data_IF_285982819043
#
_entry.id   IF_285982819043
#
_cell.length_a   1.000
_cell.length_b   1.000
_cell.length_c   1.000
_cell.angle_alpha   90.00
_cell.angle_beta   90.00
_cell.angle_gamma   90.00
#
_symmetry.space_group_name_H-M   'P 1'
#
loop_
_entity.id
_entity.type
_entity.pdbx_description
1 polymer ?
#
# COMPACT_ATOMS: atom_id res chain seq x y z
N UNK A 1 -11.40 11.68 9.85
CA UNK A 1 -12.34 11.78 8.90
C UNK A 1 -12.43 10.76 7.81
N UNK A 2 -13.47 10.57 7.23
CA UNK A 2 -13.51 9.59 6.03
C UNK A 2 -12.95 9.99 4.73
N UNK A 3 -12.06 9.31 3.81
CA UNK A 3 -11.65 10.11 2.65
C UNK A 3 -13.13 10.11 1.82
N UNK A 4 -13.53 10.76 1.06
CA UNK A 4 -14.81 11.28 0.12
C UNK A 4 -14.86 9.77 -0.49
N UNK A 5 -16.30 9.85 -0.71
CA UNK A 5 -16.95 8.87 -2.10
C UNK A 5 -17.21 9.60 -3.22
N UNK A 6 -17.04 9.88 -3.96
CA UNK A 6 -17.82 10.91 -5.22
C UNK A 6 -18.07 10.18 -6.68
N UNK A 7 -19.31 10.52 -7.17
CA UNK A 7 -19.53 10.46 -8.42
C UNK A 7 -18.83 10.68 -9.40
N UNK A 8 -18.24 10.55 -10.17
CA UNK A 8 -17.47 10.96 -11.37
C UNK A 8 -18.62 11.18 -12.44
N UNK A 9 -19.42 12.03 -12.35
CA UNK A 9 -20.18 12.53 -13.72
C UNK A 9 -20.20 12.78 -15.12
N UNK A 10 -18.97 13.37 -15.34
CA UNK A 10 -18.36 13.50 -16.52
C UNK A 10 -17.75 11.84 -17.32
N UNK A 11 -17.13 11.53 -16.22
CA UNK A 11 -16.67 10.35 -16.91
C UNK A 11 -17.69 9.50 -17.27
N UNK A 12 -19.26 9.07 -15.99
CA UNK A 12 -19.75 8.44 -16.55
C UNK A 12 -20.90 8.77 -17.91
N UNK A 13 -20.79 10.26 -17.93
CA UNK A 13 -21.34 10.48 -19.49
C UNK A 13 -20.68 10.33 -20.56
N UNK A 14 -19.49 10.71 -20.62
CA UNK A 14 -18.47 10.71 -21.38
C UNK A 14 -18.26 8.79 -21.93
N UNK A 15 -18.77 8.10 -20.85
CA UNK A 15 -18.12 6.51 -21.44
C UNK A 15 -19.72 5.82 -21.80
N UNK A 16 -21.13 6.28 -21.40
CA UNK A 16 -22.00 5.85 -21.07
C UNK A 16 -22.68 4.56 -20.20
N UNK A 17 -23.18 4.22 -20.15
CA UNK A 17 -23.32 2.75 -19.02
C UNK A 17 -23.51 2.96 -17.79
N UNK A 18 -22.81 2.30 -16.99
CA UNK A 18 -22.94 2.32 -15.61
C UNK A 18 -22.19 3.90 -14.82
N UNK A 19 -22.95 4.10 -13.89
CA UNK A 19 -22.41 5.16 -12.72
C UNK A 19 -21.33 4.87 -12.29
N UNK A 20 -20.21 6.10 -12.54
CA UNK A 20 -18.56 5.75 -11.85
C UNK A 20 -18.35 6.41 -11.18
N UNK A 21 -18.15 5.87 -9.63
CA UNK A 21 -17.87 6.29 -8.19
C UNK A 21 -16.20 6.19 -7.77
N UNK A 22 -15.26 7.24 -7.13
CA UNK A 22 -14.61 7.23 -7.03
C UNK A 22 -14.28 7.13 -5.21
N UNK A 23 -13.81 6.47 -4.60
CA UNK A 23 -13.24 6.30 -3.39
C UNK A 23 -11.33 7.13 -3.36
N UNK A 24 -11.62 8.13 -2.91
CA UNK A 24 -10.79 9.26 -2.73
C UNK A 24 -9.59 8.66 -2.09
N UNK A 25 -9.11 8.16 -1.85
CA UNK A 25 -7.93 7.45 -1.04
C UNK A 25 -7.10 8.74 -0.59
N UNK A 26 -6.72 9.47 -2.15
CA UNK A 26 -5.38 10.79 -2.25
C UNK A 26 -6.36 11.73 -1.14
N UNK A 27 -7.27 11.79 -0.53
CA UNK A 27 -7.14 12.93 0.31
C UNK A 27 -7.36 12.32 1.86
N UNK A 28 -6.32 10.57 2.06
CA UNK A 28 -5.53 10.65 3.12
C UNK A 28 -4.23 11.27 3.19
N UNK A 29 -3.73 11.59 4.49
CA UNK A 29 -2.66 12.71 4.79
C UNK A 29 -1.40 11.23 4.10
N UNK A 30 -0.71 12.17 2.74
CA UNK A 30 0.06 11.73 2.29
C UNK A 30 -0.21 11.45 1.00
N UNK A 31 -1.27 11.29 0.23
CA UNK A 31 -2.01 10.78 -1.02
C UNK A 31 -2.65 10.03 -1.11
N UNK A 32 -2.19 8.86 -0.47
CA UNK A 32 -2.86 7.64 -1.03
C UNK A 32 -2.58 6.27 0.17
N UNK A 33 -2.79 5.25 0.24
CA UNK A 33 -3.35 4.07 0.97
C UNK A 33 -2.09 3.46 2.15
N UNK A 34 -0.96 4.06 1.69
CA UNK A 34 -0.08 3.55 2.73
C UNK A 34 0.35 3.59 3.84
N UNK A 35 -0.22 5.26 4.54
CA UNK A 35 -0.45 6.16 5.71
C UNK A 35 -1.15 5.44 6.56
N UNK A 36 -2.22 4.16 5.96
CA UNK A 36 -3.16 3.44 7.51
C UNK A 36 -2.01 2.56 7.79
N UNK A 37 -0.94 1.67 7.04
CA UNK A 37 -0.36 0.92 7.42
C UNK A 37 0.77 1.43 7.83
N UNK A 38 1.63 2.79 7.66
CA UNK A 38 2.44 3.27 8.81
C UNK A 38 1.74 3.90 9.86
N UNK A 39 0.48 4.60 9.93
CA UNK A 39 0.14 4.50 11.55
C UNK A 39 0.47 4.00 12.17
N UNK A 40 -0.72 2.74 12.09
CA UNK A 40 -0.41 0.99 12.78
C UNK A 40 0.64 0.72 13.21
N UNK A 41 1.82 0.62 12.10
CA UNK A 41 2.91 0.29 12.78
C UNK A 41 3.51 1.58 13.60
N UNK A 42 3.57 2.53 13.63
CA UNK A 42 4.02 3.13 14.18
C UNK A 42 3.58 3.31 15.92
N UNK A 43 1.89 3.12 15.86
CA UNK A 43 1.67 2.62 17.13
C UNK A 43 2.31 1.61 17.61
N UNK A 44 2.40 0.25 17.16
CA UNK A 44 2.78 -0.90 17.38
C UNK A 44 4.33 -0.67 18.11
N UNK A 45 5.03 0.21 17.63
CA UNK A 45 6.48 0.32 17.49
C UNK A 45 6.40 1.20 19.16
N UNK A 46 5.63 1.89 19.67
CA UNK A 46 5.52 2.96 20.29
C UNK A 46 4.93 1.72 21.68
N UNK A 47 3.36 1.29 21.28
CA UNK A 47 3.20 0.45 22.18
C UNK A 47 4.31 -0.99 23.04
N UNK A 48 5.24 -1.14 21.94
CA UNK A 48 6.24 -2.10 22.06
C UNK A 48 7.60 -1.45 22.66
N UNK A 49 7.74 0.09 23.30
CA UNK A 49 8.48 1.24 23.75
C UNK A 49 9.59 1.41 22.60
N UNK A 50 9.56 0.65 21.63
CA UNK A 50 10.74 0.62 20.76
C UNK A 50 10.97 2.39 20.30
N UNK A 51 12.04 2.45 19.76
CA UNK A 51 12.35 3.79 19.44
C UNK A 51 12.84 4.06 18.18
N UNK A 52 12.89 2.99 17.03
CA UNK A 52 13.28 2.99 15.73
C UNK A 52 11.99 2.66 15.13
N UNK A 53 11.77 2.69 13.70
CA UNK A 53 10.74 1.86 12.96
C UNK A 53 12.03 1.86 11.70
N UNK A 54 12.00 0.77 11.00
CA UNK A 54 12.33 0.49 9.45
C UNK A 54 11.58 -0.35 8.45
N UNK A 55 12.26 -0.15 7.79
CA UNK A 55 11.07 0.05 6.64
C UNK A 55 11.75 -0.09 5.18
N UNK A 56 11.16 -1.15 3.91
CA UNK A 56 11.48 -1.29 2.52
C UNK A 56 11.06 0.07 1.77
N UNK A 57 11.36 0.43 0.82
CA UNK A 57 10.85 1.13 -0.06
C UNK A 57 11.80 0.73 -1.75
N UNK A 58 10.91 0.59 -3.08
CA UNK A 58 11.48 0.84 -4.04
C UNK A 58 11.40 2.15 -4.74
N UNK A 59 9.82 2.21 -5.41
CA UNK A 59 9.59 3.97 -5.41
C UNK A 59 9.50 4.46 -5.14
N UNK A 60 9.72 4.43 -3.30
CA UNK A 60 10.15 5.44 -2.06
C UNK A 60 8.83 5.91 -1.64
N UNK A 61 7.77 5.70 -2.00
CA UNK A 61 6.51 6.22 -1.69
C UNK A 61 6.36 5.44 -0.09
N UNK A 62 6.91 3.99 0.22
CA UNK A 62 6.30 3.54 1.05
C UNK A 62 6.95 4.25 2.09
N UNK A 63 8.48 4.03 1.92
CA UNK A 63 9.69 5.32 2.99
C UNK A 63 9.18 6.26 3.28
N UNK A 64 8.51 7.05 2.49
CA UNK A 64 8.21 8.57 2.40
C UNK A 64 7.03 8.66 3.59
N UNK A 65 5.65 7.50 3.68
CA UNK A 65 4.88 7.28 4.25
C UNK A 65 5.18 6.54 5.73
N UNK A 66 6.68 6.58 6.10
CA UNK A 66 7.26 5.24 7.05
C UNK A 66 7.75 6.85 8.11
N UNK A 67 8.85 7.53 7.46
CA UNK A 67 9.28 8.49 7.81
C UNK A 67 8.56 9.48 8.02
N UNK A 68 7.23 10.27 7.40
CA UNK A 68 6.55 10.86 7.72
C UNK A 68 5.77 10.69 9.06
N UNK A 69 5.27 9.83 9.49
CA UNK A 69 4.40 8.97 10.94
C UNK A 69 5.37 9.03 11.80
N UNK A 70 6.64 8.48 11.65
CA UNK A 70 7.65 8.08 12.23
C UNK A 70 8.24 9.78 13.02
N UNK A 71 8.21 10.48 12.29
CA UNK A 71 8.51 11.96 12.62
C UNK A 71 7.27 12.14 13.61
N UNK A 72 6.23 12.20 12.77
CA UNK A 72 4.91 12.85 13.73
C UNK A 72 4.73 11.72 15.29
N UNK A 73 5.34 10.56 15.20
CA UNK A 73 4.91 9.91 16.59
C UNK A 73 6.86 10.21 17.24
N UNK A 74 7.59 10.87 17.01
CA UNK A 74 8.31 11.01 17.42
C UNK A 74 10.00 9.81 17.67
N UNK A 75 9.86 8.98 16.49
CA UNK A 75 10.29 7.74 16.59
C UNK A 75 11.56 8.03 15.37
N UNK A 76 12.94 7.47 15.34
CA UNK A 76 13.54 7.21 14.62
C UNK A 76 13.35 6.25 13.34
N UNK A 77 13.38 6.75 12.43
CA UNK A 77 13.63 6.23 11.05
C UNK A 77 14.49 5.50 9.72
N UNK A 78 14.07 4.51 9.93
CA UNK A 78 15.63 3.88 8.69
C UNK A 78 15.08 3.39 7.63
N UNK A 79 14.90 4.11 6.39
CA UNK A 79 14.56 3.45 5.01
C UNK A 79 15.58 2.80 3.82
N UNK A 80 15.41 1.33 4.00
CA UNK A 80 16.76 0.83 2.97
C UNK A 80 16.23 0.88 1.80
N UNK A 81 16.40 1.29 0.61
CA UNK A 81 16.67 1.27 -0.55
C UNK A 81 17.44 0.75 -1.61
N UNK A 82 17.03 0.24 -2.56
CA UNK A 82 17.85 -0.20 -3.64
C UNK A 82 18.87 1.02 -4.89
N UNK A 83 20.32 0.84 -4.62
CA UNK A 83 20.67 2.23 -5.01
C UNK A 83 20.32 2.66 -6.46
N UNK A 84 19.98 1.32 -7.63
CA UNK A 84 19.08 1.97 -8.81
C UNK A 84 17.98 2.89 -8.43
N UNK A 85 17.42 2.44 -7.50
CA UNK A 85 15.72 2.81 -7.33
C UNK A 85 16.02 4.67 -6.54
N UNK A 86 17.24 4.87 -5.70
CA UNK A 86 17.69 6.23 -4.99
C UNK A 86 17.55 7.32 -6.17
N UNK A 87 18.35 6.49 -7.23
CA UNK A 87 19.13 7.45 -8.42
C UNK A 87 17.62 8.04 -8.57
N UNK A 88 16.54 7.15 -9.27
CA UNK A 88 15.23 7.47 -9.79
C UNK A 88 14.49 8.36 -9.16
N UNK A 89 14.49 8.02 -7.77
CA UNK A 89 13.53 8.62 -6.91
C UNK A 89 13.87 9.70 -5.94
N UNK A 90 15.23 10.42 -6.53
CA UNK A 90 15.56 11.49 -5.83
C UNK A 90 14.50 12.62 -4.81
N UNK A 91 13.18 12.95 -5.31
CA UNK A 91 12.37 13.84 -4.52
C UNK A 91 11.73 13.05 -3.35
N UNK A 92 11.50 11.72 -3.57
CA UNK A 92 11.26 11.21 -2.73
C UNK A 92 11.91 11.10 -1.47
N UNK A 93 13.32 10.63 -2.32
CA UNK A 93 14.60 10.41 -0.75
C UNK A 93 14.78 11.80 -0.30
N UNK A 94 14.73 13.09 -1.15
CA UNK A 94 14.25 14.36 -0.49
C UNK A 94 13.62 14.86 0.80
N UNK A 95 12.25 14.18 0.63
CA UNK A 95 11.27 13.92 1.20
C UNK A 95 11.46 13.37 2.22
N UNK A 96 11.86 11.97 2.42
CA UNK A 96 12.41 11.26 3.36
C UNK A 96 12.84 11.89 4.34
N UNK A 97 14.58 12.69 3.78
CA UNK A 97 15.56 13.61 4.45
C UNK A 97 14.96 14.42 5.16
N UNK A 98 13.84 14.92 4.87
CA UNK A 98 13.18 16.38 5.22
C UNK A 98 12.40 15.58 6.79
N UNK A 99 11.65 14.86 6.24
CA UNK A 99 11.07 14.02 7.49
C UNK A 99 12.53 13.28 8.57
N UNK A 100 13.83 13.46 8.38
CA UNK A 100 14.55 13.34 9.24
C UNK A 100 14.68 11.36 9.11
N UNK A 101 14.47 10.95 8.20
CA UNK A 101 14.61 9.59 8.18
C UNK A 101 15.99 9.29 7.24
N UNK A 102 17.08 8.31 7.60
CA UNK A 102 18.03 7.60 7.30
C UNK A 102 17.31 6.90 6.13
N UNK A 103 18.21 6.96 4.90
CA UNK A 103 17.93 6.28 3.75
C UNK A 103 19.29 5.43 4.17
N UNK A 104 19.03 3.87 3.70
CA UNK A 104 20.26 2.65 3.73
C UNK A 104 20.21 2.43 2.38
N UNK A 105 21.41 2.78 1.89
CA UNK A 105 21.83 2.40 0.17
C UNK A 105 21.49 1.07 0.43
N UNK A 106 21.45 0.00 -0.58
CA UNK A 106 21.32 -1.49 -0.79
C UNK A 106 22.42 -1.53 -1.81
N UNK A 107 23.31 -1.76 -2.15
CA UNK A 107 23.88 -2.42 -3.23
C UNK A 107 24.12 -4.51 -3.94
N UNK A 108 23.74 -4.67 -3.41
CA UNK A 108 23.32 -6.03 -3.42
C UNK A 108 22.58 -6.35 -4.59
N UNK A 109 22.77 -7.35 -5.12
CA UNK A 109 22.09 -8.21 -5.76
C UNK A 109 21.51 -7.53 -7.42
N UNK A 110 19.77 -7.26 -7.02
CA UNK A 110 19.35 -5.93 -8.14
C UNK A 110 19.63 -4.81 -8.15
N UNK A 111 19.87 -4.29 -6.92
CA UNK A 111 20.51 -3.27 -6.79
C UNK A 111 18.53 -2.20 -6.56
N UNK A 112 18.04 -3.24 -5.93
CA UNK A 112 16.26 -3.12 -6.21
C UNK A 112 15.38 -3.21 -4.85
N UNK A 113 13.94 -3.27 -5.09
CA UNK A 113 13.01 -3.48 -3.42
C UNK A 113 13.41 -4.70 -3.30
N UNK A 114 13.29 -6.04 -4.01
CA UNK A 114 14.22 -7.63 -3.73
C UNK A 114 14.87 -7.32 -2.16
N UNK A 115 16.03 -6.80 -2.81
CA UNK A 115 17.43 -6.80 -1.79
C UNK A 115 16.98 -5.75 -0.74
N UNK A 116 16.45 -4.64 -1.14
CA UNK A 116 16.21 -3.66 -0.11
C UNK A 116 15.21 -4.13 1.24
N UNK A 117 14.11 -5.07 0.81
CA UNK A 117 13.29 -5.93 1.67
C UNK A 117 14.36 -7.18 2.82
N UNK A 118 15.22 -7.30 1.89
CA UNK A 118 16.13 -8.71 2.16
C UNK A 118 16.92 -8.04 3.28
N UNK A 119 17.64 -6.73 3.08
CA UNK A 119 18.36 -6.09 4.50
C UNK A 119 17.53 -5.26 5.29
N UNK A 120 16.48 -5.03 5.37
CA UNK A 120 15.75 -4.56 5.68
C UNK A 120 15.06 -5.56 6.86
N UNK A 121 15.06 -6.90 6.52
CA UNK A 121 14.82 -7.89 7.57
C UNK A 121 15.68 -8.41 8.09
N UNK A 122 16.84 -8.76 7.71
CA UNK A 122 18.71 -8.62 8.46
C UNK A 122 18.78 -7.84 9.13
N UNK A 123 18.31 -6.29 9.11
CA UNK A 123 18.28 -5.61 10.11
C UNK A 123 18.09 -5.67 11.35
N UNK A 124 16.08 -5.57 10.84
CA UNK A 124 15.63 -6.06 11.76
C UNK A 124 15.92 -7.20 12.86
N UNK A 125 16.07 -8.82 12.58
CA UNK A 125 16.47 -9.86 13.12
C UNK A 125 17.29 -9.26 14.05
N UNK A 126 18.31 -8.79 13.39
CA UNK A 126 19.73 -8.43 14.51
C UNK A 126 19.28 -7.62 15.10
N UNK A 127 18.31 -6.46 15.27
CA UNK A 127 18.28 -5.43 16.17
C UNK A 127 16.70 -5.18 16.76
N UNK A 128 16.04 -6.32 16.96
CA UNK A 128 14.41 -6.61 16.98
C UNK A 128 14.08 -6.15 18.16
N UNK A 129 15.12 -6.06 19.48
CA UNK A 129 14.98 -5.56 20.79
C UNK A 129 14.76 -3.83 20.79
N UNK A 130 15.01 -3.19 20.12
CA UNK A 130 15.02 -1.95 19.89
C UNK A 130 14.73 -1.02 18.34
N UNK A 131 14.04 -1.90 17.68
CA UNK A 131 13.60 -1.81 16.07
C UNK A 131 12.70 -2.88 15.49
N UNK A 132 11.84 -1.62 15.23
CA UNK A 132 10.12 -2.18 14.90
C UNK A 132 10.18 -2.09 13.26
N UNK A 133 10.00 -3.25 13.17
CA UNK A 133 9.78 -3.42 11.37
C UNK A 133 8.49 -3.26 10.61
N UNK A 134 8.44 -2.21 10.28
CA UNK A 134 7.05 -1.77 9.02
C UNK A 134 7.51 -2.17 7.75
N UNK A 135 5.76 -3.07 7.46
CA UNK A 135 6.07 -3.68 5.62
C UNK A 135 5.01 -3.26 5.34
N UNK A 136 5.13 -2.43 3.99
CA UNK A 136 4.45 -1.58 3.05
C UNK A 136 3.12 -2.33 2.28
N UNK A 137 3.40 -3.68 2.45
CA UNK A 137 2.54 -4.61 1.05
C UNK A 137 2.13 -6.02 1.95
N UNK A 138 1.32 -6.74 1.47
CA UNK A 138 0.81 -7.87 1.89
C UNK A 138 2.18 -9.07 1.58
N UNK A 139 3.17 -8.66 2.01
CA UNK A 139 3.94 -9.49 1.63
C UNK A 139 4.96 -10.13 3.05
N UNK A 140 5.62 -11.06 3.24
CA UNK A 140 6.75 -11.62 4.25
C UNK A 140 5.83 -13.03 5.07
N UNK A 141 6.19 -12.86 6.47
CA UNK A 141 5.65 -13.45 7.40
C UNK A 141 3.90 -13.39 7.58
N UNK A 142 3.33 -14.29 8.19
CA UNK A 142 1.63 -13.73 7.92
C UNK A 142 0.93 -12.83 8.79
N UNK A 143 1.76 -12.44 10.22
CA UNK A 143 2.04 -11.27 10.75
C UNK A 143 1.70 -9.89 10.39
N UNK A 144 2.46 -9.87 9.36
CA UNK A 144 3.00 -8.48 8.78
C UNK A 144 2.00 -8.27 7.73
N UNK A 145 1.67 -9.46 6.93
CA UNK A 145 -0.22 -9.11 6.00
C UNK A 145 -1.27 -8.98 6.81
N UNK A 146 -0.96 -9.95 7.90
CA UNK A 146 -2.36 -9.58 8.84
C UNK A 146 -2.36 -8.01 9.15
N UNK A 147 -1.31 -7.43 10.07
CA UNK A 147 -0.86 -6.34 10.04
C UNK A 147 -1.62 -4.71 9.21
N UNK A 148 -0.86 -4.96 8.18
CA UNK A 148 -0.93 -4.67 6.60
C UNK A 148 -2.44 -4.40 6.04
N UNK A 149 -3.28 -5.71 6.24
CA UNK A 149 -4.50 -6.26 6.05
C UNK A 149 -5.48 -5.39 6.60
N UNK A 150 -5.38 -5.55 7.85
CA UNK A 150 -6.25 -4.75 8.49
C UNK A 150 -5.85 -3.33 8.76
N UNK A 151 -5.05 -2.87 8.55
CA UNK A 151 -4.80 -1.34 8.60
C UNK A 151 -5.55 -0.71 7.41
N UNK A 152 -5.06 -1.61 6.03
CA UNK A 152 -5.63 -0.89 5.09
C UNK A 152 -7.56 -1.28 4.74
N UNK A 153 -7.57 -1.98 5.85
CA UNK A 153 -8.89 -2.41 5.54
C UNK A 153 -9.92 -1.42 5.97
N UNK A 154 -9.49 -0.16 6.66
CA UNK A 154 -10.06 0.74 6.79
C UNK A 154 -11.20 1.35 5.69
N UNK A 155 -10.35 1.11 4.48
CA UNK A 155 -10.84 1.96 3.14
C UNK A 155 -12.21 1.13 2.40
N UNK A 156 -12.28 -0.18 3.22
CA UNK A 156 -13.33 -0.45 2.53
C UNK A 156 -14.70 -0.63 3.89
N UNK A 157 -14.16 -0.20 5.09
CA UNK A 157 -15.17 -0.54 5.86
C UNK A 157 -15.77 1.11 5.85
N UNK A 158 -15.02 2.12 5.41
CA UNK A 158 -15.35 3.71 5.71
C UNK A 158 -16.56 3.52 3.79
N UNK A 159 -16.05 2.26 2.68
CA UNK A 159 -16.77 2.57 1.46
C UNK A 159 -18.18 1.79 1.75
N UNK A 160 -17.80 0.67 2.88
CA UNK A 160 -19.27 -0.12 2.92
C UNK A 160 -20.73 1.04 3.30
N UNK A 161 -20.24 1.99 4.36
CA UNK A 161 -20.60 2.58 5.03
C UNK A 161 -21.03 3.84 3.75
N UNK A 162 -20.34 4.66 3.27
CA UNK A 162 -20.79 5.33 2.36
C UNK A 162 -21.74 4.83 1.25
N UNK A 163 -21.70 3.57 0.78
CA UNK A 163 -22.27 2.65 -0.05
C UNK A 163 -24.05 2.87 0.53
N UNK A 164 -24.11 2.11 1.82
CA UNK A 164 -25.18 2.56 1.99
C UNK A 164 -25.86 3.92 2.64
N UNK A 165 -25.00 4.78 2.90
CA UNK A 165 -25.51 6.17 2.94
C UNK A 165 -26.19 6.71 1.60
N UNK A 166 -25.04 6.62 0.70
CA UNK A 166 -25.48 6.80 -0.74
C UNK A 166 -26.72 6.17 -1.31
N UNK A 167 -26.85 5.15 -1.46
CA UNK A 167 -27.62 4.05 -2.55
C UNK A 167 -28.62 3.00 -0.69
N UNK A 168 -29.16 3.39 0.00
CA UNK A 168 -29.50 2.78 1.05
C UNK A 168 -29.28 1.58 1.38
N UNK A 169 -28.59 0.29 0.85
CA UNK A 169 -28.18 -0.92 0.47
C UNK A 169 -26.78 -0.92 -0.22
N UNK A 170 -25.81 -2.24 -0.13
CA UNK A 170 -24.85 -2.05 -1.20
C UNK A 170 -25.78 -2.63 -2.41
N UNK A 171 -25.19 -1.86 -3.54
CA UNK A 171 -25.96 -1.66 -5.17
C UNK A 171 -25.89 -3.40 -5.37
N UNK A 172 -26.65 -4.00 -6.45
CA UNK A 172 -26.70 -4.79 -7.19
C UNK A 172 -25.57 -5.05 -8.65
N UNK A 173 -24.91 -5.63 -8.79
CA UNK A 173 -24.04 -5.90 -10.08
C UNK A 173 -22.77 -4.57 -9.75
N UNK A 174 -22.09 -4.42 -8.33
CA UNK A 174 -21.45 -3.25 -8.08
C UNK A 174 -20.08 -4.02 -8.39
N UNK A 175 -19.31 -2.83 -9.16
CA UNK A 175 -17.55 -3.40 -9.45
C UNK A 175 -16.74 -2.95 -8.82
N UNK A 176 -15.86 -3.42 -7.80
CA UNK A 176 -15.23 -2.67 -7.25
C UNK A 176 -13.82 -3.00 -8.09
N UNK A 177 -13.03 -1.57 -8.83
CA UNK A 177 -12.09 -1.86 -9.71
C UNK A 177 -10.99 -1.40 -8.98
N UNK A 178 -9.71 -1.78 -8.98
CA UNK A 178 -8.39 -1.88 -8.13
C UNK A 178 -7.04 -2.05 -8.89
N UNK A 179 -6.13 -1.21 -8.80
CA UNK A 179 -4.72 -1.54 -9.15
C UNK A 179 -4.06 -2.92 -8.36
N UNK A 180 -3.80 -3.81 -9.10
CA UNK A 180 -2.84 -4.75 -7.98
C UNK A 180 -1.14 -5.11 -8.06
N UNK A 181 -0.84 -4.66 -7.31
CA UNK A 181 1.31 -4.74 -7.00
C UNK A 181 1.30 -5.60 -6.02
N UNK A 182 1.71 -5.29 -4.69
CA UNK A 182 1.87 -6.00 -3.82
C UNK A 182 0.44 -6.22 -2.62
N UNK A 183 -0.44 -5.88 -3.53
CA UNK A 183 -1.95 -6.51 -2.49
C UNK A 183 -2.79 -5.23 -1.33
N UNK A 184 -1.49 -4.51 -1.08
CA UNK A 184 -1.98 -3.95 0.30
C UNK A 184 -3.08 -2.82 -0.30
N UNK A 185 -3.19 -2.22 -1.30
CA UNK A 185 -4.28 -1.35 -1.98
C UNK A 185 -5.46 -2.11 -2.44
N UNK A 186 -5.57 -2.81 -3.11
CA UNK A 186 -6.40 -4.12 -3.35
C UNK A 186 -7.47 -4.63 -2.06
N UNK A 187 -6.57 -5.72 -1.52
CA UNK A 187 -7.20 -5.86 -0.03
C UNK A 187 -8.18 -4.89 0.30
N UNK A 188 -7.43 -3.80 0.73
CA UNK A 188 -7.42 -2.89 1.39
C UNK A 188 -9.12 -2.05 1.24
N UNK A 189 -9.31 -2.27 -0.51
CA UNK A 189 -10.61 -1.35 -1.32
C UNK A 189 -11.64 -2.77 -1.21
N UNK A 190 -10.89 -4.02 -1.08
CA UNK A 190 -12.12 -5.59 -1.00
C UNK A 190 -12.37 -6.05 0.09
N UNK A 191 -11.48 -5.50 1.30
CA UNK A 191 -11.62 -6.65 2.16
C UNK A 191 -13.51 -7.19 2.69
N UNK A 192 -14.08 -5.54 2.92
CA UNK A 192 -15.30 -6.27 3.10
C UNK A 192 -16.41 -6.48 2.61
N UNK A 193 -16.17 -6.77 1.39
CA UNK A 193 -16.69 -7.84 -0.11
C UNK A 193 -16.17 -8.82 -0.38
N UNK A 194 -15.15 -9.61 0.11
CA UNK A 194 -14.72 -10.33 -0.27
C UNK A 194 -15.94 -11.72 -0.22
N UNK A 195 -16.71 -11.77 0.83
CA UNK A 195 -17.49 -12.66 1.10
C UNK A 195 -18.46 -12.52 0.36
N UNK A 196 -18.91 -11.47 -0.35
CA UNK A 196 -20.40 -10.76 -0.70
C UNK A 196 -20.60 -11.80 -1.75
N UNK A 197 -22.06 -12.32 -2.10
CA UNK A 197 -22.42 -13.12 -3.66
C UNK A 197 -21.40 -12.17 -4.83
N UNK A 198 -20.86 -13.17 -5.57
CA UNK A 198 -20.55 -12.51 -6.69
C UNK A 198 -21.43 -12.21 -7.87
N UNK A 199 -22.58 -12.39 -7.93
CA UNK A 199 -23.58 -12.22 -8.97
C UNK A 199 -24.11 -10.43 -8.19
N UNK A 200 -23.95 -9.81 -6.73
CA UNK A 200 -24.01 -8.79 -6.17
C UNK A 200 -22.57 -7.78 -6.43
N UNK A 201 -21.62 -8.24 -6.23
CA UNK A 201 -20.39 -8.02 -6.26
C UNK A 201 -19.26 -8.12 -6.84
N UNK A 202 -18.66 -8.08 -8.07
CA UNK A 202 -17.27 -8.44 -8.55
C UNK A 202 -16.71 -7.26 -8.61
N UNK A 203 -14.99 -8.03 -8.08
CA UNK A 203 -13.68 -7.99 -7.37
C UNK A 203 -12.95 -7.62 -8.46
N UNK A 204 -12.48 -6.61 -9.45
CA UNK A 204 -11.52 -6.76 -10.14
C UNK A 204 -10.55 -5.68 -10.17
N UNK A 205 -9.16 -6.47 -10.46
CA UNK A 205 -7.97 -6.12 -10.21
C UNK A 205 -7.20 -6.06 -11.99
N UNK A 206 -6.60 -4.81 -11.73
CA UNK A 206 -5.73 -4.30 -12.87
C UNK A 206 -4.01 -4.60 -12.51
N UNK A 207 -3.53 -5.14 -12.68
CA UNK A 207 -1.86 -5.47 -12.88
C UNK A 207 -1.00 -4.36 -14.02
N UNK A 208 -0.30 -3.91 -13.56
CA UNK A 208 0.40 -3.16 -14.45
C UNK A 208 1.74 -4.49 -15.32
N UNK A 209 0.62 -4.93 -16.91
CA UNK A 209 1.42 -5.65 -17.86
C UNK A 209 2.62 -5.39 -18.68
N UNK A 210 2.20 -4.15 -19.04
CA UNK A 210 2.97 -3.67 -20.50
C UNK A 210 2.66 -4.25 -21.78
N UNK A 211 3.23 -4.00 -22.36
CA UNK A 211 2.73 -4.72 -24.24
C UNK A 211 2.92 -6.38 -24.46
N UNK A 212 1.94 -6.78 -23.90
CA UNK A 212 1.66 -8.05 -24.27
C UNK A 212 2.21 -9.24 -25.12
N UNK A 213 3.05 -8.10 -25.99
CA UNK A 213 4.33 -9.46 -26.82
C UNK A 213 5.80 -9.14 -26.18
N UNK A 214 5.79 -8.25 -25.12
CA UNK A 214 7.06 -7.93 -24.18
C UNK A 214 7.61 -9.26 -23.38
N UNK A 215 8.97 -9.91 -24.08
CA UNK A 215 9.25 -10.15 -22.59
C UNK A 215 9.52 -9.97 -21.37
N UNK A 216 9.23 -8.60 -21.33
CA UNK A 216 8.82 -7.66 -19.83
C UNK A 216 7.62 -7.53 -19.30
N UNK A 217 6.71 -8.41 -19.82
CA UNK A 217 5.30 -8.34 -19.45
C UNK A 217 5.34 -8.69 -17.92
N UNK A 218 4.97 -7.86 -17.19
CA UNK A 218 5.09 -8.17 -15.75
C UNK A 218 3.77 -8.12 -15.03
N UNK A 219 2.95 -9.24 -15.37
CA UNK A 219 1.19 -9.61 -14.78
C UNK A 219 1.50 -11.03 -14.51
N UNK A 220 2.19 -11.27 -13.22
CA UNK A 220 2.00 -12.65 -13.10
C UNK A 220 1.03 -13.21 -12.34
N UNK A 221 -0.12 -12.42 -11.94
CA UNK A 221 -1.43 -13.18 -11.84
C UNK A 221 -2.17 -13.04 -12.92
N UNK A 222 -2.20 -12.92 -13.75
CA UNK A 222 -2.82 -12.69 -15.11
C UNK A 222 -2.61 -13.91 -15.71
N UNK A 223 -1.50 -14.03 -16.39
CA UNK A 223 -0.44 -14.86 -16.36
C UNK A 223 -0.19 -16.35 -15.27
N UNK A 224 -0.31 -17.99 -15.93
CA UNK A 224 -0.31 -19.04 -14.92
C UNK A 224 1.17 -19.00 -14.56
N UNK A 225 1.37 -17.87 -13.85
CA UNK A 225 2.48 -18.25 -12.96
C UNK A 225 3.21 -19.43 -12.14
N UNK A 226 3.53 -20.00 -11.94
CA UNK A 226 3.96 -21.08 -11.05
C UNK A 226 4.44 -19.90 -10.03
N UNK A 227 3.65 -20.58 -8.50
CA UNK A 227 4.16 -19.70 -7.61
C UNK A 227 5.23 -20.69 -6.98
N UNK A 228 6.23 -19.23 -6.91
CA UNK A 228 7.65 -19.94 -6.69
C UNK A 228 7.92 -20.02 -5.32
#
# INVERSE_FOLDING_TARGET
KPTRFIKLQNLTDHLGGAQIYAKMVSDANGGAHKIYNAITHAMLCKRAKKKYICTDTGAGYNGKMFSMVAKKFGLGCKVFMGTRDIERQKPNCDAMKKNGAEIVPVNSGSKTLVDAVSECIRYWVSNCDKVHMGIGSLVGPNIFVKICGWSTAQISRELKVQLEEEFGEIPNKLKLINCVGGGSSAYGFWSEFIDCNKNKVELIGVEAGGPSNSKLHAAPLSKNSKIG
#
